data_IF_365841687962
#
_entry.id   IF_365841687962
#
_cell.length_a   1.000
_cell.length_b   1.000
_cell.length_c   1.000
_cell.angle_alpha   90.00
_cell.angle_beta   90.00
_cell.angle_gamma   90.00
#
_symmetry.space_group_name_H-M   'P 1'
#
loop_
_entity.id
_entity.type
_entity.pdbx_description
1 polymer ?
#
# COMPACT_ATOMS: atom_id res chain seq x y z
N UNK A 1 3.62 -3.41 -24.00
CA UNK A 1 3.99 -2.62 -25.25
C UNK A 1 3.85 -1.47 -25.03
N UNK A 2 3.13 -0.95 -24.15
CA UNK A 2 2.91 0.70 -24.22
C UNK A 2 3.95 1.23 -23.22
N UNK A 3 5.13 0.75 -22.52
CA UNK A 3 6.16 1.23 -22.10
C UNK A 3 7.08 1.27 -23.44
N UNK A 4 7.49 0.38 -24.39
CA UNK A 4 8.38 1.15 -24.96
C UNK A 4 7.76 2.00 -26.27
N UNK A 5 6.36 2.40 -26.38
CA UNK A 5 6.03 3.40 -26.71
C UNK A 5 6.49 4.64 -26.10
N UNK A 6 6.48 4.63 -25.24
CA UNK A 6 7.02 5.92 -24.05
C UNK A 6 7.99 6.53 -24.18
N UNK A 7 9.01 5.40 -24.30
CA UNK A 7 10.69 5.85 -24.58
C UNK A 7 10.67 6.15 -25.99
N UNK A 8 10.20 5.70 -26.99
CA UNK A 8 10.10 6.15 -28.09
C UNK A 8 9.68 7.74 -28.48
N UNK A 9 8.35 8.11 -27.80
CA UNK A 9 7.68 9.01 -28.08
C UNK A 9 8.99 10.46 -26.71
N UNK A 10 9.42 9.82 -25.89
CA UNK A 10 10.60 10.49 -25.52
C UNK A 10 11.61 10.57 -26.42
N UNK A 11 12.24 9.97 -27.24
CA UNK A 11 13.20 10.60 -28.01
C UNK A 11 12.88 11.38 -29.51
N UNK A 12 11.76 10.67 -29.72
CA UNK A 12 11.19 11.55 -30.87
C UNK A 12 10.77 13.35 -30.93
N UNK A 13 10.11 13.24 -29.51
CA UNK A 13 9.88 14.66 -29.18
C UNK A 13 11.06 15.47 -29.13
N UNK A 14 12.23 15.15 -28.78
CA UNK A 14 13.34 15.66 -28.22
C UNK A 14 14.23 15.67 -29.71
N UNK A 15 14.53 14.95 -30.58
CA UNK A 15 15.24 14.73 -31.98
C UNK A 15 14.44 15.61 -33.08
N UNK A 16 12.79 15.84 -32.93
CA UNK A 16 12.38 16.28 -34.20
C UNK A 16 13.05 17.93 -33.74
N UNK A 17 12.53 18.43 -32.46
CA UNK A 17 12.57 20.06 -31.97
C UNK A 17 14.05 20.14 -31.85
N UNK A 18 15.32 19.42 -32.07
CA UNK A 18 16.78 19.73 -32.11
C UNK A 18 16.91 20.34 -33.74
N UNK A 19 16.32 19.50 -34.61
CA UNK A 19 16.26 19.97 -36.47
C UNK A 19 15.62 21.65 -36.38
N UNK A 20 14.49 22.18 -35.93
CA UNK A 20 13.60 22.81 -36.25
C UNK A 20 14.14 24.45 -35.35
N UNK A 21 15.28 24.20 -34.22
CA UNK A 21 15.72 25.63 -34.17
C UNK A 21 16.86 26.15 -34.84
N UNK A 22 17.70 25.11 -35.45
CA UNK A 22 19.03 25.61 -36.10
C UNK A 22 18.79 25.96 -37.66
N UNK A 23 17.61 26.05 -37.91
CA UNK A 23 17.11 26.32 -39.78
C UNK A 23 16.10 27.40 -39.24
N UNK A 24 16.37 29.00 -39.32
CA UNK A 24 16.47 30.36 -39.95
C UNK A 24 15.27 31.13 -38.79
N UNK A 25 15.70 32.44 -38.63
CA UNK A 25 15.39 33.31 -38.78
C UNK A 25 14.40 33.33 -37.47
N UNK A 26 13.40 32.44 -36.03
CA UNK A 26 13.02 32.91 -35.29
C UNK A 26 13.12 33.58 -34.15
N UNK A 27 12.77 34.82 -33.66
CA UNK A 27 13.23 35.37 -32.19
C UNK A 27 13.55 34.58 -31.34
N UNK A 28 14.62 34.36 -30.73
CA UNK A 28 14.91 33.90 -29.71
C UNK A 28 13.50 33.90 -28.58
N UNK A 29 13.07 34.78 -28.57
CA UNK A 29 11.69 34.83 -27.64
C UNK A 29 10.63 33.83 -28.18
N UNK A 30 10.38 33.32 -29.26
CA UNK A 30 9.48 32.45 -29.79
C UNK A 30 10.20 30.89 -29.48
N UNK A 31 11.39 30.35 -29.84
CA UNK A 31 11.90 29.47 -29.60
C UNK A 31 12.08 28.93 -28.02
N UNK A 32 11.94 29.66 -26.84
CA UNK A 32 11.94 30.15 -25.30
C UNK A 32 10.36 29.98 -25.26
N UNK A 33 9.70 30.26 -25.31
CA UNK A 33 8.21 30.10 -24.86
C UNK A 33 7.89 28.85 -25.91
N UNK A 34 7.97 28.52 -26.77
CA UNK A 34 7.73 26.82 -27.02
C UNK A 34 8.32 25.67 -26.54
N UNK A 35 9.50 26.02 -25.97
CA UNK A 35 10.26 25.17 -25.25
C UNK A 35 9.32 24.96 -23.82
N UNK A 36 9.11 26.61 -23.07
CA UNK A 36 8.36 26.43 -21.79
C UNK A 36 7.04 25.77 -21.99
N UNK A 37 6.29 26.30 -23.64
CA UNK A 37 4.90 25.93 -23.45
C UNK A 37 5.36 24.04 -23.39
N UNK A 38 6.36 23.36 -24.05
CA UNK A 38 6.27 22.09 -23.89
C UNK A 38 6.41 20.92 -22.91
N UNK A 39 7.53 21.97 -22.11
CA UNK A 39 8.20 21.47 -20.61
C UNK A 39 6.65 21.49 -20.19
N UNK A 40 5.79 22.61 -19.83
CA UNK A 40 4.25 22.58 -19.48
C UNK A 40 3.56 21.80 -19.94
N UNK A 41 3.36 21.33 -21.13
CA UNK A 41 2.78 20.26 -21.91
C UNK A 41 3.41 18.71 -21.52
N UNK A 42 4.37 18.88 -20.92
CA UNK A 42 5.05 17.19 -21.01
C UNK A 42 4.96 16.94 -19.34
N UNK A 43 5.37 18.38 -18.40
CA UNK A 43 4.69 18.28 -16.85
C UNK A 43 3.03 17.76 -16.71
N UNK A 44 2.18 18.74 -17.49
CA UNK A 44 0.82 17.67 -17.85
C UNK A 44 0.47 16.20 -17.86
N UNK A 45 1.16 15.71 -18.92
CA UNK A 45 1.47 14.27 -19.80
C UNK A 45 2.09 13.79 -19.22
N UNK A 46 3.08 14.02 -18.11
CA UNK A 46 3.99 13.50 -16.66
C UNK A 46 3.42 12.87 -15.38
N UNK A 47 2.29 13.49 -14.95
CA UNK A 47 1.08 13.07 -14.35
C UNK A 47 -0.26 12.60 -14.57
N UNK A 48 -0.09 11.75 -14.89
CA UNK A 48 -1.56 10.94 -14.61
C UNK A 48 -1.37 10.41 -12.99
N UNK A 49 -2.65 10.71 -12.55
CA UNK A 49 -3.07 10.48 -11.03
C UNK A 49 -3.14 8.56 -11.52
N UNK A 50 -1.90 7.87 -10.56
CA UNK A 50 -2.34 6.77 -10.15
C UNK A 50 -4.21 6.25 -9.92
N UNK A 51 -4.84 5.18 -10.72
CA UNK A 51 -6.07 5.13 -10.57
C UNK A 51 -6.33 3.66 -9.15
N UNK A 52 -6.90 4.07 -8.64
CA UNK A 52 -7.03 3.31 -7.32
C UNK A 52 -8.86 3.23 -8.34
N UNK A 53 -8.25 1.56 -8.06
CA UNK A 53 -9.88 0.66 -8.67
C UNK A 53 -10.52 0.62 -8.02
N UNK A 54 -10.36 0.30 -6.19
CA UNK A 54 -11.29 -0.12 -5.20
C UNK A 54 -10.80 0.03 -3.87
N UNK A 55 -11.28 0.33 -2.75
CA UNK A 55 -10.86 0.00 -1.41
C UNK A 55 -11.25 -1.27 -0.99
N UNK A 56 -10.55 -2.21 -0.34
CA UNK A 56 -10.77 -3.01 0.60
C UNK A 56 -10.53 -2.70 1.80
N UNK A 57 -12.16 -3.17 2.59
CA UNK A 57 -12.50 -3.22 4.08
C UNK A 57 -12.66 -4.77 4.27
N UNK A 58 -13.20 -4.85 5.63
CA UNK A 58 -13.57 -6.13 6.33
C UNK A 58 -14.90 -5.70 7.10
N UNK A 59 -15.68 -6.42 7.58
CA UNK A 59 -16.79 -5.71 8.79
C UNK A 59 -16.49 -6.37 10.20
N UNK A 60 -15.34 -6.77 10.39
CA UNK A 60 -14.95 -6.85 12.07
C UNK A 60 -13.79 -6.16 12.43
N UNK A 61 -13.49 -5.00 11.72
CA UNK A 61 -12.64 -3.90 11.98
C UNK A 61 -13.46 -3.14 13.28
N UNK A 62 -12.50 -2.79 14.05
CA UNK A 62 -12.86 -1.84 15.43
C UNK A 62 -13.65 -0.67 14.69
N UNK A 63 -14.64 0.06 15.70
CA UNK A 63 -15.80 0.83 15.24
C UNK A 63 -14.98 2.48 15.42
N UNK A 64 -14.03 2.53 16.77
CA UNK A 64 -13.44 3.76 17.47
C UNK A 64 -11.71 4.18 16.02
N UNK A 65 -11.92 5.24 16.82
CA UNK A 65 -9.92 6.02 16.15
C UNK A 65 -10.42 6.89 15.06
N UNK A 66 -9.20 7.17 14.76
CA UNK A 66 -9.43 7.89 13.28
C UNK A 66 -8.66 7.41 12.34
N UNK A 67 -9.27 7.51 11.12
CA UNK A 67 -8.34 6.89 10.17
C UNK A 67 -7.05 8.15 9.90
N UNK A 68 -6.09 7.39 9.42
CA UNK A 68 -4.72 8.33 8.72
C UNK A 68 -4.44 7.98 7.78
N UNK A 69 -3.54 8.99 7.29
CA UNK A 69 -3.17 9.30 5.89
C UNK A 69 -3.22 8.27 5.21
N UNK A 70 -3.75 8.16 3.90
CA UNK A 70 -3.34 7.09 3.11
C UNK A 70 -2.06 6.81 2.51
N UNK A 71 -1.41 5.71 2.52
CA UNK A 71 -0.11 6.05 1.98
C UNK A 71 0.08 4.85 0.51
N UNK A 72 0.97 5.07 -0.24
CA UNK A 72 1.06 4.35 -1.41
C UNK A 72 2.33 3.92 -2.26
N UNK A 73 2.69 2.91 -2.57
CA UNK A 73 4.03 2.52 -3.38
C UNK A 73 3.92 3.16 -4.31
N UNK A 74 5.24 3.48 -5.04
CA UNK A 74 5.41 4.66 -6.32
C UNK A 74 4.91 4.06 -7.30
N UNK A 75 4.52 4.70 -8.67
CA UNK A 75 3.27 4.25 -10.02
C UNK A 75 3.97 3.26 -10.40
N UNK A 76 3.41 2.20 -10.58
CA UNK A 76 3.81 0.91 -11.57
C UNK A 76 3.85 -0.06 -10.29
N UNK A 77 3.96 0.33 -9.11
CA UNK A 77 4.62 -0.58 -8.09
C UNK A 77 3.13 -1.73 -7.24
N UNK A 78 3.47 -2.38 -6.90
CA UNK A 78 2.20 -2.99 -6.17
C UNK A 78 2.85 -3.75 -4.63
N UNK A 79 2.31 -3.95 -3.57
CA UNK A 79 2.44 -4.80 -2.40
C UNK A 79 2.81 -6.26 -2.74
N UNK A 80 4.07 -6.62 -2.85
CA UNK A 80 4.46 -7.82 -2.52
C UNK A 80 4.71 -8.58 -1.33
N UNK A 81 4.38 -7.78 -0.61
CA UNK A 81 4.42 -8.39 0.81
C UNK A 81 4.61 -7.61 1.83
N UNK A 82 4.80 -7.73 3.25
CA UNK A 82 4.30 -6.72 4.30
C UNK A 82 4.93 -7.14 5.40
N UNK A 83 5.31 -5.95 6.19
CA UNK A 83 5.60 -6.27 7.64
C UNK A 83 4.74 -5.81 8.82
N UNK A 84 4.61 -6.63 10.04
CA UNK A 84 3.96 -6.02 11.02
C UNK A 84 4.67 -5.52 12.34
N UNK A 85 4.11 -4.28 12.94
CA UNK A 85 4.76 -3.86 14.28
C UNK A 85 3.69 -4.57 15.43
N UNK A 86 4.18 -5.25 15.74
CA UNK A 86 3.96 -6.14 16.91
C UNK A 86 4.48 -5.84 18.47
N UNK A 87 3.61 -5.61 19.50
CA UNK A 87 3.99 -5.55 20.81
C UNK A 87 4.53 -7.55 21.34
N UNK A 88 5.45 -7.25 22.05
CA UNK A 88 5.77 -9.09 22.64
C UNK A 88 5.03 -8.77 23.60
N UNK A 89 4.75 -10.11 24.39
CA UNK A 89 4.13 -10.17 25.62
C UNK A 89 4.89 -9.56 26.99
N UNK A 90 5.14 -8.38 27.59
CA UNK A 90 5.33 -7.60 28.34
C UNK A 90 4.60 -7.73 30.10
N UNK A 91 5.17 -8.66 30.49
CA UNK A 91 4.28 -9.53 31.62
C UNK A 91 4.41 -10.47 32.03
N UNK A 92 4.43 -11.14 33.23
CA UNK A 92 4.45 -11.76 34.10
C UNK A 92 3.12 -11.72 34.74
N UNK A 93 1.94 -10.78 34.41
CA UNK A 93 0.45 -10.54 34.77
C UNK A 93 -0.36 -10.17 33.65
N UNK A 94 -1.42 -10.98 33.41
CA UNK A 94 -2.63 -11.01 33.24
C UNK A 94 -3.44 -9.59 32.70
N UNK A 95 -2.85 -8.73 32.88
CA UNK A 95 -3.44 -6.69 32.88
C UNK A 95 -2.51 -6.17 31.88
N UNK A 96 -1.40 -6.91 31.65
CA UNK A 96 -0.72 -5.89 30.55
C UNK A 96 -0.89 -6.30 28.89
N UNK A 97 -1.62 -5.46 28.48
CA UNK A 97 -1.49 -5.96 26.64
C UNK A 97 -1.05 -6.57 25.74
N UNK A 98 -0.52 -7.67 25.94
CA UNK A 98 0.33 -8.08 25.97
C UNK A 98 0.56 -8.69 24.23
N UNK A 99 -0.13 -8.45 22.88
CA UNK A 99 -0.32 -8.53 21.77
C UNK A 99 -0.62 -7.71 20.80
N UNK A 100 -0.88 -6.74 20.95
CA UNK A 100 -1.68 -5.80 19.69
C UNK A 100 -1.08 -5.67 18.15
N UNK A 101 -1.67 -5.81 17.47
CA UNK A 101 -1.31 -4.89 16.13
C UNK A 101 -1.05 -3.79 16.03
N UNK A 102 0.22 -3.13 16.03
CA UNK A 102 0.52 -1.70 16.64
C UNK A 102 1.04 -1.09 15.07
N UNK A 103 0.79 -1.90 13.93
CA UNK A 103 1.17 -1.11 12.61
C UNK A 103 1.53 -1.85 11.59
N UNK A 104 1.06 -1.94 10.30
CA UNK A 104 1.17 -2.82 8.75
C UNK A 104 1.94 -1.53 8.04
N UNK A 105 3.02 -2.18 7.32
CA UNK A 105 4.01 -1.68 6.43
C UNK A 105 4.59 -2.67 5.33
N UNK A 106 3.47 -2.23 4.30
CA UNK A 106 3.80 -2.84 2.81
C UNK A 106 4.75 -2.92 2.29
N UNK A 107 5.24 -3.66 1.85
CA UNK A 107 6.89 -3.94 0.21
C UNK A 107 6.70 -3.70 -0.75
N UNK A 108 6.60 -2.68 -1.38
CA UNK A 108 6.53 -2.60 -3.16
C UNK A 108 7.21 -3.20 -3.59
N UNK A 109 6.93 -3.79 -5.12
CA UNK A 109 7.50 -4.14 -6.04
C UNK A 109 6.70 -4.13 -7.41
N UNK A 110 7.67 -4.15 -8.45
CA UNK A 110 7.58 -4.57 -10.10
C UNK A 110 7.00 -5.72 -9.74
N UNK A 111 7.01 -6.49 -11.21
CA UNK A 111 6.71 -7.74 -11.34
C UNK A 111 8.23 -8.74 -11.66
N UNK A 112 9.31 -7.72 -11.80
CA UNK A 112 10.66 -8.16 -12.24
C UNK A 112 11.40 -7.73 -10.42
N UNK A 113 10.43 -7.25 -9.68
CA UNK A 113 11.42 -7.51 -8.15
C UNK A 113 11.76 -8.81 -7.66
N UNK A 114 13.07 -9.33 -7.47
CA UNK A 114 13.15 -10.52 -7.08
C UNK A 114 14.18 -10.05 -5.81
N UNK A 115 14.41 -9.07 -5.13
CA UNK A 115 15.03 -9.10 -4.04
C UNK A 115 14.17 -9.10 -2.69
N UNK A 116 14.46 -9.22 -1.34
CA UNK A 116 13.53 -9.08 -0.07
C UNK A 116 14.05 -7.37 0.03
N UNK A 117 14.47 -6.65 -0.50
CA UNK A 117 14.58 -5.50 0.20
C UNK A 117 13.99 -4.56 -1.05
N UNK A 118 12.92 -3.81 -0.68
CA UNK A 118 11.97 -2.80 -1.60
C UNK A 118 11.55 -1.59 -0.92
N UNK A 119 11.17 -0.66 -1.59
CA UNK A 119 10.05 -0.09 -1.31
C UNK A 119 9.28 0.50 0.02
N UNK A 120 9.03 0.64 1.14
CA UNK A 120 7.99 0.04 1.95
C UNK A 120 7.08 1.55 2.33
N UNK A 121 5.90 1.37 2.34
CA UNK A 121 5.07 2.13 2.42
C UNK A 121 4.02 2.01 4.28
N UNK A 122 4.04 3.02 4.86
CA UNK A 122 3.18 2.42 5.97
C UNK A 122 2.18 3.93 6.14
N UNK A 123 0.83 3.15 6.63
CA UNK A 123 0.22 4.59 7.20
C UNK A 123 0.25 4.97 8.42
N UNK A 124 -0.53 6.02 9.57
CA UNK A 124 0.01 5.61 11.16
C UNK A 124 -0.11 4.54 11.55
N UNK A 125 0.96 4.22 12.36
CA UNK A 125 1.34 3.65 13.66
C UNK A 125 1.62 3.71 14.72
N UNK A 126 1.36 2.87 15.97
CA UNK A 126 1.63 3.21 16.90
C UNK A 126 3.29 3.62 17.37
N UNK A 127 3.78 3.91 18.45
CA UNK A 127 5.12 3.95 18.73
C UNK A 127 5.71 3.21 19.24
N UNK A 128 4.61 1.90 19.92
CA UNK A 128 5.21 0.65 20.61
C UNK A 128 5.55 -0.29 19.56
N UNK A 129 5.87 -1.71 20.35
CA UNK A 129 6.19 -3.06 19.58
C UNK A 129 7.12 -2.54 18.80
N UNK A 130 7.43 -3.49 18.07
CA UNK A 130 8.54 -4.21 16.92
C UNK A 130 8.20 -4.56 15.76
N UNK A 131 8.98 -4.02 14.61
CA UNK A 131 8.80 -4.34 13.47
C UNK A 131 9.24 -6.19 13.41
N UNK A 132 8.23 -6.93 12.98
CA UNK A 132 8.71 -8.17 12.74
C UNK A 132 9.19 -8.23 11.33
N UNK A 133 9.57 -9.97 11.11
CA UNK A 133 10.11 -10.08 9.45
C UNK A 133 9.11 -10.23 8.37
N UNK A 134 9.78 -9.99 7.58
CA UNK A 134 8.99 -9.70 5.95
C UNK A 134 8.05 -10.85 5.65
N UNK A 135 7.09 -11.40 5.67
CA UNK A 135 6.04 -11.85 5.17
C UNK A 135 5.85 -11.72 3.45
N UNK A 136 6.16 -12.51 2.92
CA UNK A 136 5.89 -11.84 0.91
C UNK A 136 4.92 -13.60 0.42
N UNK A 137 4.75 -12.86 -1.01
CA UNK A 137 4.17 -13.76 -1.72
C UNK A 137 5.08 -14.58 -2.42
N UNK A 138 5.93 -14.79 -1.96
CA UNK A 138 7.36 -15.60 -2.25
C UNK A 138 7.78 -15.49 -3.87
N UNK A 139 7.10 -15.92 -4.76
CA UNK A 139 7.67 -15.95 -6.24
C UNK A 139 7.72 -14.37 -6.80
N UNK A 140 8.77 -14.37 -8.32
CA UNK A 140 8.64 -13.09 -8.88
C UNK A 140 7.24 -12.58 -9.38
N UNK A 141 6.27 -11.52 -9.43
CA UNK A 141 5.15 -10.79 -10.22
C UNK A 141 3.92 -11.99 -9.49
N UNK A 142 3.69 -11.60 -7.69
CA UNK A 142 2.90 -12.06 -7.55
C UNK A 142 2.66 -11.08 -6.03
N UNK A 143 1.25 -10.85 -6.08
CA UNK A 143 0.88 -9.62 -5.15
C UNK A 143 -0.09 -9.80 -4.33
N UNK A 144 -0.48 -8.89 -3.40
CA UNK A 144 -1.48 -9.26 -2.18
C UNK A 144 -2.78 -8.23 -3.36
N UNK A 145 -3.72 -9.45 -2.64
CA UNK A 145 -4.98 -8.93 -3.62
C UNK A 145 -6.12 -8.99 -2.54
N UNK A 146 -6.34 -9.32 -1.53
CA UNK A 146 -7.13 -9.71 -0.78
C UNK A 146 -6.37 -9.57 0.61
N UNK A 147 -7.35 -9.33 1.60
CA UNK A 147 -6.90 -9.21 3.21
C UNK A 147 -7.82 -9.56 4.26
N UNK A 148 -7.15 -10.73 5.29
CA UNK A 148 -8.52 -10.61 6.36
C UNK A 148 -8.02 -10.24 7.73
N UNK A 149 -8.61 -9.95 8.60
CA UNK A 149 -7.94 -8.89 9.61
C UNK A 149 -8.50 -10.12 10.81
N UNK A 150 -7.70 -10.19 11.94
CA UNK A 150 -7.67 -10.83 13.38
C UNK A 150 -8.08 -9.84 14.64
N UNK A 151 -9.21 -10.46 14.86
CA UNK A 151 -9.72 -9.46 15.67
C UNK A 151 -10.52 -10.38 17.03
N UNK A 152 -10.45 -9.20 18.16
CA UNK A 152 -10.95 -10.40 19.29
C UNK A 152 -12.25 -9.62 19.34
N UNK A 153 -12.92 -10.40 19.54
CA UNK A 153 -14.58 -10.60 19.84
C UNK A 153 -14.78 -9.98 21.04
N UNK A 154 -15.33 -8.65 21.42
CA UNK A 154 -16.27 -8.19 22.57
C UNK A 154 -16.35 -8.79 23.19
N UNK A 155 -16.41 -9.35 24.51
CA UNK A 155 -16.41 -10.09 25.48
C UNK A 155 -17.35 -9.54 26.93
N UNK A 156 -17.92 -8.50 26.61
CA UNK A 156 -18.94 -7.86 27.88
C UNK A 156 -18.74 -6.33 27.77
N UNK A 157 -18.82 -5.98 29.27
CA UNK A 157 -18.24 -4.92 30.28
C UNK A 157 -16.89 -4.35 29.84
N UNK A 158 -16.00 -3.58 28.93
CA UNK A 158 -14.75 -3.09 29.16
C UNK A 158 -14.21 -3.65 27.30
N UNK A 159 -13.55 -2.74 26.92
CA UNK A 159 -13.19 -2.26 25.66
C UNK A 159 -13.09 -3.23 24.75
N UNK A 160 -13.40 -2.84 23.36
CA UNK A 160 -14.15 -3.01 22.09
C UNK A 160 -12.75 -3.13 21.18
N UNK A 161 -13.14 -4.48 20.59
CA UNK A 161 -12.49 -5.17 19.47
C UNK A 161 -11.34 -4.62 19.02
N UNK A 162 -10.17 -5.50 19.36
CA UNK A 162 -8.85 -4.79 18.76
C UNK A 162 -8.44 -5.77 17.82
N UNK A 163 -7.35 -4.89 16.52
CA UNK A 163 -6.78 -5.84 15.76
C UNK A 163 -5.76 -6.17 16.62
N UNK A 164 -5.72 -7.87 15.97
CA UNK A 164 -4.34 -8.71 16.44
C UNK A 164 -3.67 -9.26 15.46
N UNK A 165 -4.20 -9.43 14.16
CA UNK A 165 -3.98 -9.81 13.66
C UNK A 165 -4.01 -9.19 11.67
N UNK A 166 -3.29 -9.23 10.69
CA UNK A 166 -3.42 -9.42 9.23
C UNK A 166 -2.84 -10.41 8.47
N UNK A 167 -3.67 -11.38 7.90
CA UNK A 167 -3.50 -12.04 6.56
C UNK A 167 -3.96 -11.73 5.47
N UNK A 168 -3.38 -12.10 4.51
CA UNK A 168 -3.27 -11.65 3.12
C UNK A 168 -3.40 -12.91 1.96
N UNK A 169 -4.01 -12.70 0.86
CA UNK A 169 -4.17 -13.24 -0.42
C UNK A 169 -3.15 -13.11 -1.50
N UNK A 170 -2.67 -13.99 -1.79
CA UNK A 170 -1.01 -13.53 -2.89
C UNK A 170 -1.63 -14.25 -3.78
N UNK A 171 -1.69 -13.57 -5.46
CA UNK A 171 -1.97 -13.91 -6.54
C UNK A 171 -0.89 -13.16 -7.79
N UNK A 172 -1.34 -13.80 -8.99
CA UNK A 172 -0.56 -12.97 -9.74
C UNK A 172 -1.54 -12.16 -10.73
N UNK A 173 -1.11 -10.72 -11.56
CA UNK A 173 -1.80 -9.86 -12.04
C UNK A 173 -2.60 -10.65 -13.06
N UNK A 174 -2.30 -11.43 -13.96
CA UNK A 174 -2.58 -12.03 -14.76
C UNK A 174 -3.46 -13.33 -14.05
N UNK A 175 -3.20 -13.86 -13.54
CA UNK A 175 -4.48 -14.73 -13.05
C UNK A 175 -5.65 -14.73 -12.47
N UNK A 176 -6.70 -15.30 -12.47
CA UNK A 176 -7.80 -15.24 -11.66
C UNK A 176 -8.04 -16.05 -10.84
N UNK A 177 -8.25 -16.96 -10.90
CA UNK A 177 -8.41 -18.17 -9.75
C UNK A 177 -7.16 -19.07 -8.35
N UNK A 178 -5.88 -18.65 -9.16
CA UNK A 178 -4.67 -19.32 -8.43
C UNK A 178 -4.34 -18.43 -7.40
N UNK A 179 -5.17 -18.15 -5.94
CA UNK A 179 -4.36 -17.67 -4.62
C UNK A 179 -3.94 -18.48 -4.17
N UNK A 180 -2.93 -18.24 -3.01
CA UNK A 180 -2.29 -18.72 -2.05
C UNK A 180 -2.63 -17.56 -0.53
N UNK A 181 -2.71 -18.10 0.45
CA UNK A 181 -2.53 -17.31 1.86
C UNK A 181 -1.17 -17.29 2.19
N UNK A 182 -1.03 -15.81 2.70
CA UNK A 182 0.54 -15.52 3.26
C UNK A 182 -0.09 -14.80 4.89
N UNK A 183 0.69 -15.14 5.63
CA UNK A 183 0.79 -14.45 7.02
C UNK A 183 0.80 -16.04 7.95
N UNK A 184 0.17 -15.47 9.53
CA UNK A 184 0.59 -16.48 10.46
C UNK A 184 -0.85 -15.99 11.29
N UNK A 185 -1.21 -16.52 12.55
CA UNK A 185 -2.08 -16.46 13.97
C UNK A 185 -1.71 -15.62 14.11
N UNK A 186 -2.25 -14.30 15.10
CA UNK A 186 -1.79 -13.66 16.50
C UNK A 186 -2.94 -14.52 17.51
N UNK A 187 -2.57 -14.00 18.54
CA UNK A 187 -2.62 -14.93 19.95
C UNK A 187 -4.03 -14.98 20.05
N UNK A 188 -4.51 -13.78 19.84
CA UNK A 188 -6.07 -13.88 20.47
C UNK A 188 -7.53 -12.98 19.54
N UNK A 189 -8.43 -13.89 19.69
CA UNK A 189 -9.61 -13.31 19.01
C UNK A 189 -9.65 -14.47 16.92
N UNK A 190 -10.09 -14.49 16.27
CA UNK A 190 -9.83 -15.43 15.15
C UNK A 190 -10.40 -13.99 14.32
N UNK A 191 -9.89 -14.74 13.48
CA UNK A 191 -9.99 -14.19 11.27
C UNK A 191 -11.21 -13.82 11.10
N UNK A 192 -11.44 -12.75 10.51
CA UNK A 192 -12.91 -12.56 10.24
C UNK A 192 -13.09 -12.80 8.14
N UNK A 193 -14.21 -12.72 7.77
CA UNK A 193 -14.26 -12.91 6.77
C UNK A 193 -13.07 -12.21 5.57
N UNK A 194 -12.99 -12.55 4.25
CA UNK A 194 -11.76 -12.36 3.56
C UNK A 194 -12.50 -11.07 2.90
N UNK A 195 -11.49 -9.80 2.52
CA UNK A 195 -12.21 -9.12 1.89
C UNK A 195 -12.37 -9.54 0.47
N UNK A 196 -13.67 -8.44 -0.52
CA UNK A 196 -13.06 -8.49 -1.36
C UNK A 196 -11.86 -8.78 -2.23
N UNK A 197 -11.37 -9.10 -3.38
CA UNK A 197 -9.94 -9.08 -4.21
C UNK A 197 -9.88 -7.83 -4.85
N UNK A 198 -8.97 -7.62 -5.05
CA UNK A 198 -8.43 -6.94 -6.25
C UNK A 198 -8.84 -7.40 -7.78
N UNK A 199 -9.31 -6.24 -8.64
CA UNK A 199 -9.86 -7.62 -9.75
C UNK A 199 -8.37 -7.53 -10.81
N UNK A 200 -9.01 -8.49 -11.65
CA UNK A 200 -7.86 -9.23 -12.79
C UNK A 200 -6.64 -7.80 -13.36
N UNK A 201 -5.67 -7.66 -13.38
CA UNK A 201 -4.69 -6.24 -13.34
C UNK A 201 -4.73 -5.73 -12.59
N UNK A 202 -5.17 -5.68 -11.08
CA UNK A 202 -5.29 -4.79 -10.43
C UNK A 202 -4.25 -5.71 -8.84
N UNK A 203 -3.63 -4.73 -8.04
CA UNK A 203 -3.58 -5.43 -6.85
C UNK A 203 -3.22 -4.36 -5.85
N UNK A 204 -3.32 -4.63 -4.47
CA UNK A 204 -2.84 -3.64 -2.88
C UNK A 204 -1.98 -3.55 -3.77
N UNK A 205 -1.95 -1.48 -3.54
CA UNK A 205 -0.62 -0.92 -3.45
C UNK A 205 -0.43 0.42 -2.66
N UNK A 206 -1.28 0.39 -1.76
CA UNK A 206 -1.73 1.24 -0.36
C UNK A 206 -2.74 1.19 0.83
N UNK A 207 -2.47 1.38 1.36
CA UNK A 207 -2.75 1.60 2.53
C UNK A 207 -3.61 2.65 3.37
N UNK A 208 -4.81 2.66 4.44
CA UNK A 208 -4.63 3.61 5.31
C UNK A 208 -5.00 2.78 6.22
N UNK A 209 -4.60 3.03 7.82
CA UNK A 209 -5.24 2.36 9.09
C UNK A 209 -6.10 3.53 9.92
N UNK A 210 -6.92 2.68 10.81
CA UNK A 210 -7.92 3.17 11.92
C UNK A 210 -7.03 3.54 13.05
N UNK A 211 -6.49 4.03 14.07
CA UNK A 211 -5.58 4.48 15.27
C UNK A 211 -6.98 4.86 16.16
N UNK A 212 -6.56 4.43 17.38
CA UNK A 212 -7.26 4.74 18.54
C UNK A 212 -6.26 6.17 18.90
N UNK A 213 -6.82 7.02 19.40
CA UNK A 213 -5.34 8.12 19.99
C UNK A 213 -6.01 8.11 21.78
N UNK A 214 -4.55 7.98 22.64
CA UNK A 214 -4.89 8.07 23.78
C UNK A 214 -5.94 8.91 24.16
N UNK A 215 -6.80 9.01 25.00
CA UNK A 215 -7.99 9.80 25.85
C UNK A 215 -7.62 9.64 27.39
N UNK A 216 -6.37 9.56 27.33
CA UNK A 216 -6.02 10.21 29.02
C UNK A 216 -4.87 9.55 29.45
N UNK A 217 -4.68 9.28 30.67
CA UNK A 217 -3.76 8.64 31.38
C UNK A 217 -4.18 7.18 31.78
N UNK A 218 -4.03 6.35 30.81
CA UNK A 218 -4.40 4.93 30.40
C UNK A 218 -4.99 4.71 28.95
N UNK A 219 -4.49 3.87 28.57
CA UNK A 219 -4.38 2.79 27.48
C UNK A 219 -3.87 3.51 26.09
N UNK A 220 -3.08 3.01 24.94
CA UNK A 220 -2.21 3.61 24.50
C UNK A 220 -2.96 3.12 22.78
N UNK A 221 -1.99 4.33 22.11
CA UNK A 221 -2.69 4.09 20.70
C UNK A 221 -2.33 2.74 19.98
N UNK A 222 -3.75 1.96 19.30
CA UNK A 222 -3.87 1.08 19.26
C UNK A 222 -4.36 0.83 17.74
N UNK A 223 -4.15 0.18 16.62
CA UNK A 223 -4.66 -0.39 15.70
C UNK A 223 -6.53 -0.91 15.16
N UNK A 224 -7.15 -0.45 15.23
CA UNK A 224 -8.44 -0.72 15.64
C UNK A 224 -8.75 -1.52 13.77
N UNK A 225 -8.38 -0.83 12.86
CA UNK A 225 -9.14 -1.19 11.48
C UNK A 225 -7.74 -0.86 10.71
N UNK A 226 -8.24 -2.06 9.35
CA UNK A 226 -7.14 -1.06 8.02
C UNK A 226 -7.99 -1.06 7.21
N UNK A 227 -7.94 -0.46 6.39
CA UNK A 227 -8.21 -0.59 4.64
C UNK A 227 -7.25 -0.47 3.62
N UNK A 228 -7.13 -1.30 2.77
CA UNK A 228 -6.13 -0.95 1.30
C UNK A 228 -6.79 -0.97 -0.28
N UNK A 229 -5.81 0.02 -0.47
CA UNK A 229 -6.28 0.67 -2.51
C UNK A 229 -5.70 -0.45 -3.39
N UNK A 230 -6.33 -0.86 -3.77
CA UNK A 230 -6.20 -2.07 -5.90
C UNK A 230 -5.90 -0.85 -5.87
N UNK A 231 -4.83 -0.83 -7.13
CA UNK A 231 -4.42 -0.42 -8.21
C UNK A 231 -4.06 -0.62 -9.41
N UNK A 232 -4.56 -0.50 -10.58
CA UNK A 232 -4.49 -1.18 -11.83
C UNK A 232 -2.78 -1.24 -12.41
N UNK A 233 -2.45 -2.26 -13.43
CA UNK A 233 -1.29 -1.45 -14.17
C UNK A 233 -1.89 -1.00 -15.63
N UNK A 234 -2.15 0.10 -15.82
CA UNK A 234 -2.07 0.41 -16.97
C UNK A 234 -1.35 0.10 -18.28
#
# INVERSE_FOLDING_TARGET
>A
MLCKLKMMYFRICFYAFRINCDTKSNSSRMCRVLLLFSLVVCACYATFPRRIGRTLSVSNGGRWGKWQAPSFCPDGQFARGYKLKIERRQGTHFWEDDTSLNGIELVCGTRYTTSENGFTVSSGYSHWGNWKGLITCGSAGQFLTAFSLQVESYQGNGDDTAANYVKFQCRNLNSVSRFHSIGDDGFWGSYGAWSLSCAKGSAICGLRTKLEIPQGSGDDTALNDVEFYCCGSD
#
